data_IF_719626131654
#
_entry.id   IF_719626131654
#
_cell.length_a   1.000
_cell.length_b   1.000
_cell.length_c   1.000
_cell.angle_alpha   90.00
_cell.angle_beta   90.00
_cell.angle_gamma   90.00
#
_symmetry.space_group_name_H-M   'P 1'
#
loop_
_entity.id
_entity.type
_entity.pdbx_description
1 polymer ?
#
# COMPACT_ATOMS: atom_id res chain seq x y z
N UNK A 1 9.23 -3.95 1.33
CA UNK A 1 8.31 -2.71 1.87
C UNK A 1 7.19 -2.84 0.88
N UNK A 2 6.08 -2.64 1.38
CA UNK A 2 4.39 -2.61 1.06
C UNK A 2 4.47 -0.97 1.39
N UNK A 3 3.85 -0.34 0.35
CA UNK A 3 2.88 0.67 0.07
C UNK A 3 1.50 0.85 0.27
N UNK A 4 0.72 0.93 1.28
CA UNK A 4 0.01 2.11 1.66
C UNK A 4 -0.70 3.53 1.43
N UNK A 5 -2.01 3.65 0.91
CA UNK A 5 -2.76 4.75 1.26
C UNK A 5 -3.95 4.21 2.43
N UNK A 6 -3.91 5.24 2.64
CA UNK A 6 -4.99 4.93 4.55
C UNK A 6 -6.15 6.38 4.35
N UNK A 7 -7.08 6.44 4.30
CA UNK A 7 -7.99 6.67 4.17
C UNK A 7 -8.74 7.12 5.83
N UNK A 8 -8.81 8.31 6.38
CA UNK A 8 -9.24 7.88 7.85
C UNK A 8 -10.34 9.30 7.77
N UNK A 9 -11.46 9.09 8.53
CA UNK A 9 -12.62 9.81 8.47
C UNK A 9 -12.70 10.12 9.82
N UNK A 10 -13.37 11.16 10.49
CA UNK A 10 -13.10 12.13 11.94
C UNK A 10 -14.95 11.56 11.99
N UNK A 11 -14.86 11.01 12.94
CA UNK A 11 -16.66 10.30 13.49
C UNK A 11 -16.76 11.19 14.33
N UNK A 12 -17.81 11.61 14.80
CA UNK A 12 -18.61 12.75 15.75
C UNK A 12 -18.28 14.09 15.61
N UNK A 13 -18.08 14.63 14.40
CA UNK A 13 -17.69 16.20 14.03
C UNK A 13 -19.51 16.69 13.21
N UNK A 14 -19.78 17.48 14.42
CA UNK A 14 -20.98 18.11 13.44
C UNK A 14 -20.94 18.15 11.92
N UNK A 15 -22.19 18.40 11.21
CA UNK A 15 -22.37 18.50 9.99
C UNK A 15 -22.03 19.36 9.63
N UNK A 16 -21.37 19.87 8.55
CA UNK A 16 -21.00 21.31 7.87
C UNK A 16 -22.15 22.81 7.56
N UNK A 17 -23.16 22.14 8.19
CA UNK A 17 -24.59 23.26 7.59
C UNK A 17 -25.08 23.60 9.60
N UNK A 18 -24.17 22.60 10.28
CA UNK A 18 -24.32 23.28 11.93
C UNK A 18 -23.49 24.63 11.88
N UNK A 19 -23.96 24.97 13.01
CA UNK A 19 -23.45 26.14 13.93
C UNK A 19 -22.53 25.86 15.03
N UNK A 20 -22.74 24.54 15.21
CA UNK A 20 -21.63 23.84 16.15
C UNK A 20 -20.48 23.24 14.98
N UNK A 21 -20.79 23.07 13.91
CA UNK A 21 -19.53 22.91 13.23
C UNK A 21 -18.60 24.33 13.07
N UNK A 22 -18.98 25.73 12.65
CA UNK A 22 -18.14 26.73 12.63
C UNK A 22 -17.68 26.88 14.10
N UNK A 23 -18.03 26.51 14.75
CA UNK A 23 -17.65 26.50 16.52
C UNK A 23 -16.57 25.92 16.57
N UNK A 24 -16.69 24.55 16.42
CA UNK A 24 -15.64 23.59 16.53
C UNK A 24 -14.19 24.13 15.21
N UNK A 25 -14.67 24.44 14.30
CA UNK A 25 -14.04 25.19 13.48
C UNK A 25 -13.27 26.45 13.85
N UNK A 26 -14.25 27.36 14.71
CA UNK A 26 -13.18 28.29 14.85
C UNK A 26 -12.55 28.22 16.22
N UNK A 27 -12.81 27.12 17.49
CA UNK A 27 -12.33 26.63 18.43
C UNK A 27 -11.12 26.03 18.36
N UNK A 28 -11.40 24.70 17.41
CA UNK A 28 -10.03 23.86 16.93
C UNK A 28 -9.12 23.81 16.23
N UNK A 29 -9.44 24.64 15.24
CA UNK A 29 -9.04 25.06 13.90
C UNK A 29 -7.74 26.04 13.96
N UNK A 30 -8.33 26.97 14.71
CA UNK A 30 -8.03 28.44 14.38
C UNK A 30 -7.78 28.73 13.14
N UNK A 31 -7.71 30.25 13.11
CA UNK A 31 -7.77 30.94 11.85
C UNK A 31 -7.00 30.61 11.21
N UNK A 32 -5.71 29.80 11.51
CA UNK A 32 -4.58 29.13 10.07
C UNK A 32 -5.25 27.63 9.85
N UNK A 33 -5.14 26.99 8.64
CA UNK A 33 -5.27 26.08 8.41
C UNK A 33 -4.43 25.05 8.57
N UNK A 34 -3.03 25.69 8.93
CA UNK A 34 -1.62 25.26 9.55
C UNK A 34 -2.26 24.65 10.82
N UNK A 35 -2.88 24.57 11.51
CA UNK A 35 -2.47 24.25 12.86
C UNK A 35 -2.83 23.18 13.27
N UNK A 36 -3.71 22.64 12.94
CA UNK A 36 -4.12 20.92 12.79
C UNK A 36 -3.39 20.22 12.47
N UNK A 37 -2.86 20.37 10.64
CA UNK A 37 -1.98 19.67 10.44
C UNK A 37 -0.92 19.71 10.45
N UNK A 38 -0.07 20.72 10.88
CA UNK A 38 1.05 21.16 11.61
C UNK A 38 1.01 20.33 12.51
N UNK A 39 0.38 20.22 13.57
CA UNK A 39 0.51 19.67 15.03
C UNK A 39 0.11 18.76 14.87
N UNK A 40 -0.44 17.64 14.01
CA UNK A 40 -0.83 16.20 13.80
C UNK A 40 0.12 15.30 13.14
N UNK A 41 0.68 16.60 12.08
CA UNK A 41 1.87 15.94 11.13
C UNK A 41 2.93 15.93 12.05
N UNK A 42 3.27 16.93 12.75
CA UNK A 42 4.56 16.70 13.93
C UNK A 42 4.35 15.84 14.95
N UNK A 43 3.38 15.29 15.49
CA UNK A 43 3.22 14.80 16.42
C UNK A 43 3.20 13.13 15.86
N UNK A 44 2.68 13.19 14.69
CA UNK A 44 2.85 11.48 13.78
C UNK A 44 4.11 11.22 13.61
N UNK A 45 4.86 12.54 13.10
CA UNK A 45 5.97 12.64 12.43
C UNK A 45 7.61 12.05 14.02
N UNK A 46 7.26 12.87 15.00
CA UNK A 46 7.81 12.13 15.91
C UNK A 46 7.81 10.44 16.45
N UNK A 47 5.99 10.50 16.28
CA UNK A 47 6.32 8.95 16.30
C UNK A 47 6.36 7.61 15.59
N UNK A 48 7.18 8.52 14.47
CA UNK A 48 7.11 7.94 13.31
C UNK A 48 9.06 7.90 13.35
N UNK A 49 9.45 8.83 14.05
CA UNK A 49 11.07 9.05 14.24
C UNK A 49 10.98 7.83 15.26
N UNK A 50 10.46 7.38 16.34
CA UNK A 50 10.16 6.43 17.66
C UNK A 50 10.68 5.17 16.74
N UNK A 51 9.94 5.19 15.86
CA UNK A 51 9.44 3.33 15.05
C UNK A 51 10.41 3.60 13.94
N UNK A 52 11.51 2.67 13.40
CA UNK A 52 12.45 1.73 12.68
C UNK A 52 11.21 1.20 11.96
N UNK A 53 10.23 1.23 11.78
CA UNK A 53 9.01 0.21 11.19
C UNK A 53 8.34 0.67 10.00
N UNK A 54 8.21 1.81 10.09
CA UNK A 54 7.93 2.54 8.88
C UNK A 54 8.00 3.80 8.13
N UNK A 55 7.22 4.56 7.27
CA UNK A 55 7.86 6.14 6.95
C UNK A 55 6.07 6.17 6.39
N UNK A 56 5.53 7.14 7.32
CA UNK A 56 4.56 7.73 6.92
C UNK A 56 4.31 9.33 6.50
N UNK A 57 3.60 9.13 5.50
CA UNK A 57 3.22 11.10 5.00
C UNK A 57 1.70 11.48 4.88
N UNK A 58 1.26 12.61 5.94
CA UNK A 58 0.11 13.32 5.79
C UNK A 58 0.10 14.02 4.59
N UNK A 59 -0.62 13.69 3.86
CA UNK A 59 -0.99 15.14 3.32
C UNK A 59 -1.51 16.13 3.13
N UNK A 60 -2.47 15.65 4.10
CA UNK A 60 -3.43 17.08 4.42
C UNK A 60 -4.50 16.61 5.26
N UNK A 61 -5.28 17.36 5.86
CA UNK A 61 -7.09 17.30 6.15
C UNK A 61 -8.05 17.99 4.81
N UNK A 62 -8.75 16.89 4.66
CA UNK A 62 -9.98 17.92 3.77
C UNK A 62 -11.16 18.09 4.93
N UNK A 63 -11.11 19.33 5.11
CA UNK A 63 -12.32 19.97 5.72
C UNK A 63 -13.61 19.87 5.24
N UNK A 64 -14.06 19.54 3.97
CA UNK A 64 -15.04 19.12 3.34
C UNK A 64 -15.54 17.61 3.67
N UNK A 65 -14.75 16.91 3.54
CA UNK A 65 -14.93 15.09 4.59
C UNK A 65 -14.98 15.22 5.06
N UNK A 66 -14.27 15.59 6.13
CA UNK A 66 -13.20 15.69 7.46
C UNK A 66 -12.67 14.19 7.07
N UNK A 67 -11.65 13.87 6.36
CA UNK A 67 -10.67 13.43 5.56
C UNK A 67 -9.05 13.49 5.60
N UNK A 68 -8.67 12.28 6.59
CA UNK A 68 -6.97 12.66 6.32
C UNK A 68 -6.82 11.62 5.35
N UNK A 69 -5.47 11.75 4.47
CA UNK A 69 -5.47 11.04 3.47
C UNK A 69 -3.96 10.79 4.19
N UNK A 70 -3.13 9.25 4.59
CA UNK A 70 -2.13 9.31 5.06
C UNK A 70 -1.43 7.99 3.86
N UNK A 71 -0.05 8.17 3.77
CA UNK A 71 0.67 7.70 2.71
C UNK A 71 1.65 6.87 3.53
N UNK A 72 1.53 5.61 3.61
CA UNK A 72 2.75 4.56 4.66
C UNK A 72 3.64 3.43 3.59
N UNK A 73 4.59 3.55 3.74
CA UNK A 73 5.84 2.85 3.24
C UNK A 73 6.13 2.20 4.64
N UNK A 74 6.19 0.84 4.90
CA UNK A 74 6.37 -0.45 5.93
C UNK A 74 6.86 -1.73 5.55
N UNK A 75 7.64 -2.18 6.36
CA UNK A 75 8.05 -3.06 6.19
C UNK A 75 6.74 -4.14 6.22
N UNK A 76 6.71 -5.68 5.33
CA UNK A 76 5.86 -6.53 5.91
C UNK A 76 5.43 -7.28 7.14
N UNK A 77 6.64 -7.30 7.76
CA UNK A 77 6.52 -7.95 9.45
C UNK A 77 6.07 -7.04 10.14
N UNK A 78 5.16 -5.33 9.85
CA UNK A 78 5.02 -4.08 10.91
C UNK A 78 3.96 -4.02 10.08
N UNK A 79 3.24 -4.76 9.23
CA UNK A 79 1.65 -3.96 8.53
C UNK A 79 0.77 -3.66 10.09
N UNK A 80 0.36 -4.53 10.48
CA UNK A 80 -0.50 -5.01 11.59
C UNK A 80 -0.76 -4.06 13.12
N UNK A 81 0.41 -3.07 12.61
CA UNK A 81 1.24 -2.34 13.80
C UNK A 81 0.73 -0.79 13.40
N UNK A 82 0.28 -0.36 11.81
CA UNK A 82 0.20 1.01 12.13
C UNK A 82 -1.47 0.98 12.40
N UNK A 83 -1.31 2.29 13.18
CA UNK A 83 -2.87 2.44 13.46
C UNK A 83 -2.46 4.23 13.83
N UNK A 84 -3.52 4.79 13.09
CA UNK A 84 -3.87 6.17 13.13
C UNK A 84 -4.32 6.70 14.91
N UNK A 85 -5.32 6.35 15.16
CA UNK A 85 -5.95 5.69 16.17
C UNK A 85 -5.10 6.05 17.45
N UNK A 86 -3.61 5.25 17.99
CA UNK A 86 -2.73 5.43 18.63
C UNK A 86 -1.92 6.75 18.72
N UNK A 87 -1.82 7.00 17.74
CA UNK A 87 -1.02 8.29 17.19
C UNK A 87 -1.55 9.80 17.69
N UNK A 88 -2.85 9.70 16.89
CA UNK A 88 -3.25 11.40 16.49
C UNK A 88 -4.80 11.39 17.51
N UNK A 89 -4.95 11.84 18.51
CA UNK A 89 -6.39 11.70 19.49
C UNK A 89 -6.48 13.00 18.98
N UNK A 90 -7.53 13.29 18.50
CA UNK A 90 -8.13 14.78 18.72
C UNK A 90 -8.44 15.08 20.20
N UNK A 91 -8.30 16.43 19.65
CA UNK A 91 -9.09 17.31 21.46
C UNK A 91 -9.66 17.08 21.85
N UNK A 92 -10.78 17.14 21.46
CA UNK A 92 -12.41 16.40 21.80
C UNK A 92 -12.38 15.08 21.91
N UNK A 93 -13.20 14.60 23.54
CA UNK A 93 -13.22 13.18 23.84
C UNK A 93 -14.64 12.69 23.42
N UNK A 94 -14.89 13.45 21.97
CA UNK A 94 -16.37 13.45 20.78
C UNK A 94 -15.96 12.96 19.71
N UNK A 95 -15.09 13.29 19.31
CA UNK A 95 -14.54 13.07 18.26
C UNK A 95 -13.47 11.84 17.85
N UNK A 96 -13.64 10.95 16.99
CA UNK A 96 -12.24 10.02 17.09
C UNK A 96 -12.02 9.87 15.05
N UNK A 97 -10.83 9.44 15.59
CA UNK A 97 -10.49 9.21 14.19
C UNK A 97 -10.79 7.14 13.67
N UNK A 98 -11.29 7.20 12.35
CA UNK A 98 -11.69 5.66 11.96
C UNK A 98 -11.43 5.33 10.63
N UNK A 99 -10.64 4.80 10.33
CA UNK A 99 -10.00 4.04 9.04
C UNK A 99 -11.40 3.61 8.47
N UNK A 100 -11.44 4.78 7.29
CA UNK A 100 -12.31 4.80 6.53
C UNK A 100 -12.31 3.42 5.00
N UNK A 101 -11.27 3.91 4.32
CA UNK A 101 -10.32 3.23 3.46
C UNK A 101 -8.51 2.64 3.25
N UNK A 102 -8.40 1.68 3.44
CA UNK A 102 -6.85 1.11 2.99
C UNK A 102 -6.86 0.13 1.61
N UNK A 103 -6.23 1.01 0.98
CA UNK A 103 -5.52 -0.02 -0.37
C UNK A 103 -4.18 -0.15 -0.34
N UNK A 104 -3.60 -0.97 -1.31
CA UNK A 104 -2.20 -0.86 -1.49
C UNK A 104 -1.58 -0.02 -2.67
N UNK A 105 -0.89 0.76 -2.72
CA UNK A 105 0.02 1.33 -3.83
C UNK A 105 1.03 0.95 -4.42
N UNK A 106 1.79 1.63 -5.23
CA UNK A 106 2.40 1.50 -5.91
C UNK A 106 3.63 2.27 -5.37
N UNK A 107 4.72 1.75 -5.52
CA UNK A 107 5.89 3.11 -5.31
C UNK A 107 5.54 4.22 -5.72
N UNK A 108 5.71 4.41 -7.51
CA UNK A 108 5.50 5.27 -7.94
C UNK A 108 4.41 6.16 -7.72
N UNK A 109 2.92 5.88 -7.01
CA UNK A 109 1.78 6.75 -6.78
C UNK A 109 2.23 7.43 -5.11
N UNK A 110 2.96 6.13 -4.41
CA UNK A 110 3.68 7.07 -3.32
C UNK A 110 4.53 7.84 -3.33
N UNK A 111 5.70 8.07 -4.47
CA UNK A 111 6.38 8.87 -4.81
C UNK A 111 5.45 10.28 -5.14
N UNK A 112 4.55 10.29 -6.34
CA UNK A 112 3.65 11.12 -6.30
C UNK A 112 3.23 12.01 -5.14
N UNK A 113 2.39 10.98 -4.14
CA UNK A 113 1.57 11.82 -3.56
C UNK A 113 3.08 12.31 -2.67
N UNK A 114 3.88 12.02 -2.50
CA UNK A 114 5.28 12.63 -1.57
C UNK A 114 5.72 14.16 -1.53
N UNK A 115 6.08 13.98 -3.41
CA UNK A 115 7.03 15.06 -4.26
C UNK A 115 5.47 15.99 -3.98
N UNK A 116 4.33 15.89 -4.28
CA UNK A 116 3.55 17.03 -4.45
C UNK A 116 2.64 17.40 -2.60
N UNK A 117 3.48 17.29 -1.95
CA UNK A 117 3.38 17.85 -0.51
C UNK A 117 4.43 19.19 -0.43
N UNK A 118 3.61 19.89 0.38
CA UNK A 118 4.32 21.14 0.64
C UNK A 118 5.23 21.26 1.73
N UNK A 119 5.25 19.85 2.63
CA UNK A 119 5.54 20.05 4.13
C UNK A 119 7.21 19.28 4.50
N UNK A 120 7.71 18.90 2.55
CA UNK A 120 8.82 18.42 2.79
C UNK A 120 10.26 18.77 2.65
N UNK A 121 11.04 19.09 3.87
CA UNK A 121 12.17 19.23 3.74
C UNK A 121 13.65 18.13 3.62
N UNK A 122 13.08 16.73 3.91
CA UNK A 122 13.90 15.70 4.21
C UNK A 122 13.42 14.34 3.68
N UNK A 123 12.44 14.24 2.73
CA UNK A 123 12.55 12.84 2.09
C UNK A 123 13.45 12.36 1.61
N UNK A 124 14.41 12.40 1.56
CA UNK A 124 15.96 11.79 0.84
C UNK A 124 16.04 10.79 1.41
N UNK A 125 16.20 11.49 2.87
CA UNK A 125 16.89 11.25 4.32
C UNK A 125 15.67 9.60 4.78
N UNK A 126 14.77 10.01 4.49
CA UNK A 126 13.84 8.78 4.78
C UNK A 126 14.06 7.61 3.76
N UNK A 127 14.49 7.80 2.51
CA UNK A 127 14.19 6.86 1.35
C UNK A 127 15.38 5.80 1.02
N UNK A 128 16.87 7.32 1.31
CA UNK A 128 17.88 6.19 2.22
C UNK A 128 18.07 5.47 3.18
N UNK A 129 17.21 5.77 4.43
CA UNK A 129 17.20 4.87 5.85
C UNK A 129 16.24 3.38 5.26
N UNK A 130 15.13 3.56 4.25
CA UNK A 130 14.67 2.14 3.79
C UNK A 130 15.08 1.48 2.72
N UNK A 131 15.91 2.23 2.41
CA UNK A 131 16.66 1.37 0.76
C UNK A 131 16.00 1.45 -0.04
N UNK A 132 14.53 2.51 -0.09
CA UNK A 132 13.72 2.18 -1.52
C UNK A 132 14.43 3.77 -2.29
N UNK A 133 15.09 2.47 -3.56
CA UNK A 133 15.83 3.05 -4.67
C UNK A 133 15.17 3.55 -5.38
N UNK A 134 14.90 5.12 -4.86
CA UNK A 134 14.78 6.73 -5.90
C UNK A 134 15.43 7.01 -6.85
N UNK A 135 16.43 6.24 -7.43
CA UNK A 135 16.78 6.59 -8.67
C UNK A 135 15.91 6.87 -9.93
N UNK A 136 15.52 7.90 -10.46
CA UNK A 136 15.41 8.22 -11.66
C UNK A 136 16.41 7.81 -12.25
N UNK A 137 16.94 7.22 -13.24
CA UNK A 137 17.79 6.63 -14.63
C UNK A 137 18.47 7.93 -15.08
N UNK A 138 18.48 9.71 -14.23
CA UNK A 138 18.99 10.26 -15.53
C UNK A 138 20.62 9.94 -15.69
N UNK A 139 21.35 9.33 -14.52
CA UNK A 139 22.59 8.37 -15.15
C UNK A 139 22.63 6.99 -14.83
N UNK A 140 21.79 6.23 -14.22
CA UNK A 140 21.96 5.05 -14.30
C UNK A 140 21.71 3.67 -15.60
N UNK A 141 23.01 3.60 -16.30
CA UNK A 141 22.64 2.34 -17.15
C UNK A 141 22.37 1.09 -17.02
N UNK A 142 21.06 1.08 -16.13
CA UNK A 142 20.47 -0.25 -16.12
C UNK A 142 19.66 -0.41 -17.81
N UNK A 143 20.37 -2.22 -18.13
CA UNK A 143 19.73 -2.38 -19.15
C UNK A 143 18.13 -3.16 -19.29
N UNK A 144 17.94 -2.40 -18.15
CA UNK A 144 16.32 -2.69 -17.72
C UNK A 144 15.71 -1.71 -17.47
N UNK A 145 13.93 -2.07 -18.03
CA UNK A 145 12.95 -0.75 -17.41
C UNK A 145 12.41 -1.93 -16.26
N UNK A 146 11.94 -1.13 -15.23
CA UNK A 146 11.50 -1.58 -13.57
C UNK A 146 9.98 -1.35 -14.28
N UNK A 147 9.14 -1.91 -13.95
CA UNK A 147 7.64 -1.60 -14.09
C UNK A 147 7.16 -2.72 -12.97
N UNK A 148 5.96 -1.63 -12.34
CA UNK A 148 5.05 -1.66 -11.00
C UNK A 148 3.91 -2.19 -11.77
N UNK A 149 3.03 -3.14 -11.20
CA UNK A 149 1.51 -3.58 -10.95
C UNK A 149 0.89 -3.92 -10.12
N UNK A 150 0.00 -3.74 -9.58
CA UNK A 150 -1.03 -4.34 -8.08
C UNK A 150 -1.66 -5.14 -9.13
N UNK A 151 -2.28 -6.57 -8.93
CA UNK A 151 -3.30 -7.55 -9.64
C UNK A 151 -4.40 -6.82 -8.65
N UNK A 152 -5.78 -6.82 -9.30
CA UNK A 152 -7.34 -6.46 -8.59
C UNK A 152 -7.38 -8.07 -7.74
N UNK A 153 -7.82 -7.49 -6.83
CA UNK A 153 -8.17 -8.97 -5.57
C UNK A 153 -9.57 -9.54 -6.02
N UNK A 154 -9.47 -10.84 -6.64
CA UNK A 154 -10.35 -11.86 -7.00
C UNK A 154 -10.32 -13.27 -5.67
N UNK A 155 -11.65 -13.16 -5.44
CA UNK A 155 -11.26 -14.29 -4.52
C UNK A 155 -11.62 -15.33 -5.73
N UNK A 156 -10.44 -16.03 -5.86
CA UNK A 156 -10.67 -17.72 -6.69
C UNK A 156 -10.73 -18.68 -6.22
N UNK A 157 -11.64 -19.87 -6.44
CA UNK A 157 -11.29 -21.34 -6.39
C UNK A 157 -10.40 -21.62 -7.02
N UNK A 158 -9.80 -23.30 -6.57
CA UNK A 158 -9.16 -24.05 -7.13
C UNK A 158 -10.02 -24.20 -8.79
N UNK A 159 -11.15 -24.44 -8.74
CA UNK A 159 -11.67 -25.15 -10.31
C UNK A 159 -11.51 -23.66 -11.12
N UNK A 160 -11.92 -22.21 -10.81
CA UNK A 160 -11.75 -21.22 -11.77
C UNK A 160 -10.28 -21.38 -11.75
N UNK A 161 -9.48 -21.53 -11.30
CA UNK A 161 -7.91 -21.18 -11.26
C UNK A 161 -7.14 -22.77 -12.16
N UNK A 162 -8.27 -23.41 -12.85
CA UNK A 162 -7.65 -24.92 -13.15
C UNK A 162 -8.48 -24.42 -14.30
N UNK A 163 -9.90 -23.75 -14.75
CA UNK A 163 -10.49 -23.37 -15.96
C UNK A 163 -9.59 -22.31 -16.37
N UNK A 164 -9.25 -20.96 -15.54
CA UNK A 164 -8.44 -20.05 -16.70
C UNK A 164 -6.54 -20.56 -16.70
N UNK A 165 -6.50 -21.77 -16.21
CA UNK A 165 -4.99 -22.37 -16.54
C UNK A 165 -5.61 -23.23 -17.73
N UNK A 166 -7.02 -23.45 -18.32
CA UNK A 166 -7.49 -24.26 -19.37
C UNK A 166 -7.55 -23.72 -20.52
N UNK A 167 -8.22 -22.36 -20.10
CA UNK A 167 -8.66 -20.71 -21.20
C UNK A 167 -6.73 -20.47 -21.77
N UNK A 168 -5.76 -20.48 -21.00
CA UNK A 168 -4.31 -20.05 -21.48
C UNK A 168 -3.24 -20.86 -21.65
N UNK A 169 -4.50 -22.31 -22.14
CA UNK A 169 -3.12 -23.58 -22.78
C UNK A 169 -2.09 -24.31 -21.51
N UNK A 170 -2.33 -23.85 -20.41
CA UNK A 170 -1.09 -24.01 -19.16
C UNK A 170 -1.16 -25.42 -19.62
N UNK A 171 0.51 -25.70 -19.02
CA UNK A 171 0.79 -27.09 -19.38
C UNK A 171 0.53 -27.55 -17.95
N UNK A 172 0.50 -29.14 -17.96
CA UNK A 172 0.55 -30.17 -16.95
C UNK A 172 1.14 -29.31 -15.13
N UNK A 173 2.43 -29.23 -15.54
CA UNK A 173 3.09 -28.60 -14.64
C UNK A 173 2.40 -27.12 -13.38
N UNK A 174 1.45 -26.63 -14.62
CA UNK A 174 0.97 -25.82 -14.06
C UNK A 174 -0.57 -26.04 -12.91
N UNK A 175 -1.15 -27.14 -13.23
CA UNK A 175 -1.94 -27.63 -12.85
C UNK A 175 -1.37 -28.75 -11.28
N UNK A 176 -0.68 -29.25 -11.48
CA UNK A 176 -0.01 -29.55 -10.54
C UNK A 176 0.66 -28.70 -9.56
N UNK A 177 0.98 -27.39 -9.84
CA UNK A 177 1.49 -26.54 -9.09
C UNK A 177 0.07 -25.51 -8.49
N UNK A 178 -0.91 -25.48 -9.33
CA UNK A 178 -1.99 -24.73 -8.53
C UNK A 178 -2.55 -25.96 -7.61
N UNK A 179 -2.56 -27.61 -7.62
CA UNK A 179 -3.16 -28.18 -6.46
C UNK A 179 -2.36 -28.62 -5.34
N UNK A 180 -0.96 -28.23 -5.91
CA UNK A 180 -0.06 -28.19 -4.42
C UNK A 180 -0.52 -26.70 -4.14
N UNK A 181 -0.94 -25.70 -4.47
CA UNK A 181 -1.16 -24.15 -3.63
C UNK A 181 -2.23 -24.34 -2.84
N UNK A 182 -3.00 -25.66 -3.68
CA UNK A 182 -4.26 -24.83 -2.72
C UNK A 182 -4.97 -26.24 -1.73
N UNK A 183 -3.57 -27.72 -1.75
CA UNK A 183 -3.42 -28.64 -0.93
C UNK A 183 -3.70 -28.13 0.63
N UNK A 184 -4.43 -28.82 1.29
CA UNK A 184 -5.18 -28.90 2.60
C UNK A 184 -3.67 -28.89 3.45
N UNK A 185 -2.71 -29.72 2.96
CA UNK A 185 -1.44 -29.94 3.75
C UNK A 185 -0.61 -28.72 4.01
N UNK A 186 -0.62 -28.24 3.25
CA UNK A 186 0.07 -26.83 2.73
C UNK A 186 -0.48 -25.19 3.86
N UNK A 187 0.49 -24.71 4.23
CA UNK A 187 0.44 -24.15 5.85
C UNK A 187 0.06 -22.42 4.83
N UNK A 188 -0.87 -22.02 5.79
CA UNK A 188 -1.53 -20.82 4.80
C UNK A 188 -1.25 -19.63 5.51
N UNK A 189 0.15 -19.27 5.79
CA UNK A 189 1.38 -18.75 6.48
C UNK A 189 2.50 -18.03 5.38
N UNK A 190 2.40 -17.00 5.29
CA UNK A 190 3.60 -16.36 4.84
C UNK A 190 4.76 -16.72 6.01
N UNK A 191 5.56 -17.81 6.15
CA UNK A 191 7.13 -18.06 6.75
C UNK A 191 7.43 -19.02 6.01
N UNK A 192 8.69 -18.13 5.29
CA UNK A 192 9.70 -18.65 4.88
C UNK A 192 10.86 -18.07 3.38
N UNK A 193 11.54 -18.78 2.87
CA UNK A 193 12.26 -17.97 1.70
C UNK A 193 11.38 -17.67 0.32
N UNK A 194 11.61 -16.81 -0.71
CA UNK A 194 11.19 -16.90 -1.76
C UNK A 194 10.74 -18.29 -2.33
N UNK A 195 9.69 -18.70 -3.26
CA UNK A 195 9.63 -19.71 -4.18
C UNK A 195 10.06 -19.23 -5.77
N UNK A 196 10.87 -19.80 -6.19
CA UNK A 196 11.09 -19.62 -7.49
C UNK A 196 10.43 -20.26 -8.68
N UNK A 197 9.51 -19.53 -9.55
CA UNK A 197 9.12 -20.14 -10.94
C UNK A 197 9.96 -19.47 -12.06
N UNK A 198 10.28 -21.03 -12.90
CA UNK A 198 10.54 -20.87 -13.89
C UNK A 198 9.50 -20.83 -15.44
N UNK A 199 8.83 -19.53 -16.10
CA UNK A 199 7.96 -19.59 -16.99
C UNK A 199 8.44 -19.63 -18.33
N UNK A 200 8.23 -20.79 -18.64
CA UNK A 200 8.55 -21.03 -20.20
C UNK A 200 6.74 -20.76 -21.16
N UNK A 201 7.13 -19.62 -21.54
CA UNK A 201 6.21 -19.31 -22.93
C UNK A 201 6.46 -18.59 -24.07
N UNK A 202 5.45 -18.93 -25.11
CA UNK A 202 6.28 -18.60 -26.81
C UNK A 202 6.36 -17.38 -27.08
N UNK A 203 5.56 -16.69 -25.93
CA UNK A 203 5.09 -15.20 -26.06
C UNK A 203 4.81 -14.10 -24.49
N UNK A 204 5.10 -13.10 -24.68
CA UNK A 204 4.81 -12.45 -23.67
C UNK A 204 3.97 -12.16 -22.43
N UNK A 205 2.84 -12.32 -23.43
CA UNK A 205 1.41 -11.97 -23.04
C UNK A 205 1.26 -13.75 -22.59
N UNK A 206 1.43 -14.40 -23.34
CA UNK A 206 1.14 -15.58 -22.20
C UNK A 206 1.90 -16.05 -21.18
N UNK A 207 3.06 -15.72 -20.83
CA UNK A 207 3.86 -15.65 -19.79
C UNK A 207 3.47 -14.57 -18.67
N UNK A 208 2.71 -13.58 -19.00
CA UNK A 208 1.79 -12.64 -18.56
C UNK A 208 0.54 -13.14 -17.96
N UNK A 209 -0.57 -14.21 -18.29
CA UNK A 209 -1.27 -14.71 -18.18
C UNK A 209 -1.38 -15.76 -16.84
N UNK A 210 0.09 -16.62 -17.02
CA UNK A 210 0.84 -17.66 -16.01
C UNK A 210 1.07 -17.00 -15.16
N UNK A 211 1.92 -15.88 -15.22
CA UNK A 211 2.53 -15.41 -13.87
C UNK A 211 1.18 -14.52 -13.17
N UNK A 212 0.64 -14.34 -13.73
CA UNK A 212 -0.97 -13.23 -12.81
C UNK A 212 -1.54 -14.22 -12.40
N UNK A 213 -2.27 -15.55 -13.38
CA UNK A 213 -2.90 -16.71 -12.42
C UNK A 213 -2.31 -17.17 -10.82
N UNK A 214 -0.46 -17.89 -10.94
CA UNK A 214 -0.18 -18.08 -10.53
C UNK A 214 -0.13 -16.96 -8.90
N UNK A 215 0.06 -15.61 -9.31
CA UNK A 215 0.17 -14.98 -8.15
C UNK A 215 -1.07 -14.64 -7.50
N UNK A 216 -2.08 -14.63 -8.20
CA UNK A 216 -3.85 -14.69 -7.49
C UNK A 216 -4.11 -15.72 -7.02
N UNK A 217 -3.48 -16.72 -7.29
CA UNK A 217 -4.01 -18.35 -6.51
C UNK A 217 -3.25 -18.57 -5.10
N UNK A 218 -1.84 -17.80 -5.39
CA UNK A 218 -0.74 -17.61 -4.11
C UNK A 218 -1.69 -16.68 -3.01
N UNK A 219 -1.72 -15.65 -3.42
CA UNK A 219 -2.11 -14.71 -2.82
C UNK A 219 -3.78 -15.22 -2.07
N UNK A 220 -4.66 -15.99 -2.86
CA UNK A 220 -5.77 -16.38 -2.29
C UNK A 220 -5.48 -17.07 -1.60
N UNK A 221 -4.77 -18.13 -1.56
CA UNK A 221 -4.28 -18.86 -0.32
C UNK A 221 -3.45 -18.46 0.72
N UNK A 222 -3.33 -17.24 0.72
CA UNK A 222 -2.90 -16.57 1.66
C UNK A 222 -0.92 -16.84 2.07
N UNK A 223 -0.37 -17.41 1.24
CA UNK A 223 0.92 -17.61 0.61
C UNK A 223 1.40 -16.47 0.44
N UNK A 224 1.02 -15.18 -0.21
CA UNK A 224 1.69 -14.12 -0.60
C UNK A 224 0.81 -13.14 0.36
N UNK A 225 1.76 -11.63 0.33
CA UNK A 225 1.02 -10.67 1.63
C UNK A 225 0.70 -9.71 0.97
N UNK A 226 0.62 -9.83 -0.47
CA UNK A 226 0.44 -8.68 -1.73
C UNK A 226 0.62 -9.12 -2.36
N UNK A 227 -0.36 -8.14 -3.49
CA UNK A 227 -0.46 -8.73 -5.10
C UNK A 227 0.26 -7.84 -6.10
N UNK A 228 1.27 -7.50 -5.31
CA UNK A 228 2.07 -6.20 -6.25
C UNK A 228 3.53 -6.89 -6.73
N UNK A 229 3.50 -6.95 -8.26
CA UNK A 229 4.52 -7.40 -8.88
C UNK A 229 5.33 -6.34 -9.39
N UNK A 230 6.79 -6.42 -9.11
CA UNK A 230 7.46 -5.64 -9.62
C UNK A 230 8.68 -6.42 -11.03
N UNK A 231 8.25 -5.89 -12.43
CA UNK A 231 8.99 -6.48 -13.16
C UNK A 231 10.06 -5.67 -13.71
N UNK A 232 11.22 -6.34 -14.15
CA UNK A 232 12.01 -6.03 -14.59
C UNK A 232 12.18 -6.38 -15.83
N UNK A 233 11.91 -5.89 -17.02
CA UNK A 233 12.65 -6.17 -18.34
C UNK A 233 13.66 -5.63 -19.22
N UNK A 234 14.40 -6.30 -19.98
CA UNK A 234 15.10 -5.57 -20.61
C UNK A 234 14.52 -4.41 -21.62
N UNK A 235 15.41 -3.50 -21.86
CA UNK A 235 15.16 -2.41 -23.06
C UNK A 235 15.43 -3.08 -23.93
N UNK A 236 14.84 -3.45 -25.41
CA UNK A 236 15.51 -3.68 -26.56
C UNK A 236 16.24 -2.67 -27.43
#
# INVERSE_FOLDING_TARGET
MIYYHLCYHLSGAPSKDTPEWWRMHQEELGFDRSGIDEKNVNSANQYLRGCNCYVALITGFDIETMEINIYVACSVCHMDKFRLEEIVHPDSDKCKWELDHQEEITVEAYKYAVDSTCYNTRSSVLFEKFGIDFREPLYDPFPFRVEEKILEEQTLTLEECRQRAHEILGSSSLYEELDRIYSPENQQIYKGHPVHYLISAGAWGAAEDIYELLIKALYNNKRLISNRITLFREVQ
#
